data_IF_473255959009
#
_entry.id   IF_473255959009
#
_cell.length_a   1.000
_cell.length_b   1.000
_cell.length_c   1.000
_cell.angle_alpha   90.00
_cell.angle_beta   90.00
_cell.angle_gamma   90.00
#
_symmetry.space_group_name_H-M   'P 1'
#
loop_
_entity.id
_entity.type
_entity.pdbx_description
1 polymer ?
#
# COMPACT_ATOMS: atom_id res chain seq x y z
N UNK A 1 5.17 15.62 -11.71
CA UNK A 1 5.31 15.05 -10.05
C UNK A 1 5.56 15.82 -8.77
N UNK A 2 5.53 15.64 -8.03
CA UNK A 2 5.54 16.77 -6.79
C UNK A 2 6.37 15.60 -5.38
N UNK A 3 7.77 15.75 -4.95
CA UNK A 3 8.14 15.32 -3.92
C UNK A 3 8.12 16.69 -3.03
N UNK A 4 8.04 15.28 -2.01
CA UNK A 4 7.84 16.08 -0.54
C UNK A 4 9.16 15.23 0.34
N UNK A 5 10.02 16.10 0.33
CA UNK A 5 11.02 15.74 1.97
C UNK A 5 10.84 15.51 3.24
N UNK A 6 11.34 15.10 4.20
CA UNK A 6 11.44 15.58 5.70
C UNK A 6 10.30 14.92 6.32
N UNK A 7 10.16 13.66 5.90
CA UNK A 7 8.62 12.86 6.34
C UNK A 7 9.68 11.81 7.02
N UNK A 8 9.01 11.05 8.45
CA UNK A 8 9.58 9.48 8.90
C UNK A 8 8.07 9.23 9.33
N UNK A 9 8.13 7.37 9.31
CA UNK A 9 7.20 6.83 9.43
C UNK A 9 6.30 6.57 10.90
N UNK A 10 5.36 7.38 11.05
CA UNK A 10 5.09 7.20 12.00
C UNK A 10 3.90 6.00 12.82
N UNK A 11 3.17 5.99 11.92
CA UNK A 11 2.22 4.31 11.93
C UNK A 11 2.01 4.09 11.28
N UNK A 12 2.27 2.38 11.00
CA UNK A 12 1.43 1.70 10.32
C UNK A 12 -0.27 1.27 10.30
N UNK A 13 -0.82 1.49 9.22
CA UNK A 13 -2.29 1.35 9.79
C UNK A 13 -3.27 0.26 9.06
N UNK A 14 -2.37 -0.20 7.53
CA UNK A 14 -2.66 -1.12 7.21
C UNK A 14 -2.03 -1.57 6.18
N UNK A 15 -1.96 -2.60 5.63
CA UNK A 15 -0.98 -2.98 4.15
C UNK A 15 -0.68 -1.52 3.03
N UNK A 16 -1.67 -0.86 2.85
CA UNK A 16 -1.59 0.11 1.87
C UNK A 16 -1.51 1.24 2.63
N UNK A 17 -1.93 1.69 3.85
CA UNK A 17 -2.22 3.07 4.62
C UNK A 17 -1.22 3.57 5.58
N UNK A 18 -0.20 4.65 5.68
CA UNK A 18 0.80 4.94 6.25
C UNK A 18 0.31 6.16 6.98
N UNK A 19 0.58 6.07 8.08
CA UNK A 19 0.57 7.55 9.08
C UNK A 19 2.18 8.57 8.98
N UNK A 20 2.18 9.27 8.34
CA UNK A 20 4.26 9.94 8.56
C UNK A 20 3.99 11.07 9.02
N UNK A 21 4.81 11.92 9.70
CA UNK A 21 5.01 12.73 10.24
C UNK A 21 6.16 13.77 9.91
N UNK A 22 5.87 14.94 9.56
CA UNK A 22 7.06 16.05 9.07
C UNK A 22 7.77 16.87 10.66
N UNK A 23 8.63 16.07 10.28
CA UNK A 23 10.45 16.32 10.76
C UNK A 23 10.65 17.11 11.68
N UNK A 24 9.80 18.22 10.99
CA UNK A 24 10.26 20.24 11.42
C UNK A 24 8.88 20.55 11.94
N UNK A 25 7.65 20.34 12.00
CA UNK A 25 6.36 20.66 12.85
C UNK A 25 5.43 19.81 13.21
N UNK A 26 6.04 18.39 13.12
CA UNK A 26 5.52 17.44 13.59
C UNK A 26 4.21 17.11 13.78
N UNK A 27 3.90 17.52 12.33
CA UNK A 27 2.24 17.39 11.50
C UNK A 27 2.24 16.20 11.11
N UNK A 28 0.91 15.14 11.35
CA UNK A 28 1.07 13.90 10.89
C UNK A 28 0.15 13.92 9.65
N UNK A 29 0.48 13.29 8.70
CA UNK A 29 -0.52 12.91 7.58
C UNK A 29 -0.89 11.37 7.03
N UNK A 30 -2.53 11.44 6.69
CA UNK A 30 -2.24 9.91 6.33
C UNK A 30 -1.95 9.78 4.86
N UNK A 31 -0.80 8.61 4.59
CA UNK A 31 -0.94 8.30 3.27
C UNK A 31 -1.54 7.17 2.88
N UNK A 32 -2.45 7.06 1.68
CA UNK A 32 -2.64 6.32 0.78
C UNK A 32 -1.30 5.59 -0.28
N UNK A 33 -1.15 4.13 0.19
CA UNK A 33 0.23 3.98 -0.72
C UNK A 33 -0.56 3.77 -1.99
N UNK A 34 -0.15 5.22 -3.35
CA UNK A 34 -1.28 4.87 -4.67
C UNK A 34 -0.69 4.22 -5.45
N UNK A 35 -1.85 3.83 -6.09
CA UNK A 35 -1.48 2.60 -7.28
C UNK A 35 -1.80 1.38 -7.16
N UNK A 36 -1.59 0.89 -5.20
CA UNK A 36 -1.45 -0.48 -4.51
C UNK A 36 -2.91 -0.43 -4.27
N UNK A 37 -3.46 -1.67 -3.92
CA UNK A 37 -4.17 -2.47 -2.77
C UNK A 37 -3.96 -3.34 -2.27
N UNK A 38 -4.02 -4.01 -0.84
CA UNK A 38 -3.86 -4.38 -0.41
C UNK A 38 -5.56 -5.01 0.80
N UNK A 39 -5.65 -6.37 1.28
CA UNK A 39 -6.63 -6.69 1.92
C UNK A 39 -6.85 -5.74 2.89
N UNK A 40 -7.94 -5.89 4.01
CA UNK A 40 -8.12 -5.31 4.59
C UNK A 40 -8.08 -5.81 6.01
N UNK A 41 -7.42 -5.64 6.64
CA UNK A 41 -6.79 -5.82 8.03
C UNK A 41 -7.95 -6.18 9.12
N UNK A 42 -8.87 -5.29 8.93
CA UNK A 42 -10.28 -5.45 9.99
C UNK A 42 -11.51 -4.81 9.12
N UNK A 43 -12.62 -5.84 9.65
CA UNK A 43 -14.13 -5.43 9.19
C UNK A 43 -14.03 -3.65 8.60
N UNK A 44 -14.65 -3.80 7.77
CA UNK A 44 -14.96 -2.56 6.82
C UNK A 44 -16.29 -2.78 5.99
N UNK A 45 -17.20 -1.66 5.55
CA UNK A 45 -17.36 -1.34 4.44
C UNK A 45 -16.81 -2.32 2.73
N UNK A 46 -15.47 -1.55 3.01
CA UNK A 46 -14.71 -2.27 1.81
C UNK A 46 -14.06 -3.72 1.52
N UNK A 47 -13.78 -4.37 2.87
CA UNK A 47 -13.97 -5.22 3.28
C UNK A 47 -15.45 -6.41 2.44
N UNK A 48 -16.54 -5.92 2.58
CA UNK A 48 -17.91 -6.40 2.20
C UNK A 48 -18.02 -6.17 0.87
N UNK A 49 -17.51 -4.78 0.00
CA UNK A 49 -17.38 -5.41 -1.17
C UNK A 49 -16.05 -6.24 -1.87
N UNK A 50 -14.72 -6.25 -1.12
CA UNK A 50 -14.07 -7.31 -1.15
C UNK A 50 -14.24 -8.91 -1.24
N UNK A 51 -15.11 -9.18 -0.27
CA UNK A 51 -15.79 -10.59 -0.42
C UNK A 51 -16.53 -10.57 -1.49
N UNK A 52 -17.78 -10.17 -2.15
CA UNK A 52 -18.27 -10.09 -3.31
C UNK A 52 -17.25 -10.23 -4.31
N UNK A 53 -16.37 -9.51 -4.35
CA UNK A 53 -16.03 -9.48 -5.85
C UNK A 53 -14.69 -10.47 -6.11
N UNK A 54 -14.51 -11.33 -4.30
CA UNK A 54 -13.38 -11.72 -4.81
C UNK A 54 -14.03 -13.72 -4.54
N UNK A 55 -15.19 -13.71 -3.93
CA UNK A 55 -15.70 -14.45 -3.51
C UNK A 55 -14.89 -15.17 -1.91
N UNK A 56 -13.99 -14.94 -1.29
CA UNK A 56 -13.62 -14.96 -0.22
C UNK A 56 -14.33 -14.51 1.00
N UNK A 57 -13.82 -15.31 1.95
CA UNK A 57 -14.58 -15.19 2.68
C UNK A 57 -13.64 -14.04 4.01
N UNK A 58 -14.22 -12.83 4.48
CA UNK A 58 -14.14 -11.83 4.95
C UNK A 58 -12.65 -11.98 5.85
N UNK A 59 -13.37 -13.07 7.01
CA UNK A 59 -12.26 -13.74 7.60
C UNK A 59 -10.79 -13.49 7.25
N UNK A 60 -10.49 -14.41 6.18
CA UNK A 60 -9.49 -15.08 5.40
C UNK A 60 -9.26 -13.96 4.93
N UNK A 61 -9.74 -12.67 4.61
CA UNK A 61 -8.90 -11.70 3.52
C UNK A 61 -8.74 -10.75 4.79
N UNK A 62 -9.37 -10.95 6.15
CA UNK A 62 -8.95 -10.28 6.91
C UNK A 62 -7.29 -10.60 7.40
N UNK A 63 -7.13 -12.32 7.68
CA UNK A 63 -6.21 -12.83 7.70
C UNK A 63 -4.70 -12.51 6.93
N UNK A 64 -5.18 -12.53 5.70
CA UNK A 64 -3.98 -11.38 4.44
C UNK A 64 -4.04 -10.40 5.00
N UNK A 65 -4.77 -9.56 4.95
CA UNK A 65 -4.67 -8.54 5.55
C UNK A 65 -3.58 -7.82 6.60
N UNK A 66 -3.95 -8.97 7.32
CA UNK A 66 -2.91 -8.81 8.49
C UNK A 66 -1.46 -9.12 8.33
N UNK A 67 -1.51 -10.20 7.34
CA UNK A 67 -0.01 -10.31 6.67
C UNK A 67 0.38 -9.32 6.04
N UNK A 68 0.07 -8.60 5.31
CA UNK A 68 0.25 -7.93 4.64
C UNK A 68 0.78 -6.11 5.72
N UNK A 69 0.38 -6.02 6.41
CA UNK A 69 0.17 -4.83 7.64
C UNK A 69 2.12 -5.24 7.97
N UNK A 70 1.96 -6.82 8.46
CA UNK A 70 3.29 -6.99 9.26
C UNK A 70 4.11 -7.26 8.22
N UNK A 71 3.76 -7.51 6.86
CA UNK A 71 5.57 -6.79 5.81
C UNK A 71 5.50 -5.79 5.91
N UNK A 72 4.90 -4.79 5.86
CA UNK A 72 4.66 -3.29 5.74
C UNK A 72 5.54 -2.87 7.03
N UNK A 73 5.36 -3.01 8.08
CA UNK A 73 5.88 -2.84 9.50
C UNK A 73 7.40 -3.38 8.82
N UNK A 74 7.75 -4.63 8.58
CA UNK A 74 9.29 -5.55 8.58
C UNK A 74 9.82 -4.02 7.36
N UNK A 75 9.22 -3.83 6.44
CA UNK A 75 10.08 -3.01 5.44
C UNK A 75 10.21 -1.43 5.53
N UNK A 76 9.27 -1.11 6.46
CA UNK A 76 9.12 0.22 7.12
C UNK A 76 8.85 0.36 8.29
N UNK A 77 9.99 0.25 9.00
CA UNK A 77 9.51 0.60 10.84
C UNK A 77 9.22 2.16 11.33
N UNK A 78 8.47 1.92 12.16
CA UNK A 78 8.62 2.97 12.51
C UNK A 78 9.74 3.90 12.83
N UNK A 79 9.60 5.06 12.47
CA UNK A 79 11.14 6.07 12.59
C UNK A 79 11.83 6.05 11.40
N UNK A 80 11.04 5.43 10.67
CA UNK A 80 12.30 5.60 9.28
C UNK A 80 11.81 6.85 8.68
N UNK A 81 12.63 7.08 8.05
CA UNK A 81 12.57 8.63 7.09
C UNK A 81 12.16 8.23 5.79
N UNK A 82 11.60 9.04 4.77
CA UNK A 82 10.65 9.17 3.51
C UNK A 82 10.94 10.12 2.54
N UNK A 83 10.56 9.73 1.35
CA UNK A 83 10.15 11.06 0.37
C UNK A 83 8.97 10.64 0.25
N UNK A 84 7.99 11.67 0.06
CA UNK A 84 6.94 11.32 -0.70
C UNK A 84 6.02 11.67 -2.49
N UNK A 85 5.90 10.97 -3.25
CA UNK A 85 6.17 11.26 -4.44
C UNK A 85 4.60 11.29 -4.82
N UNK A 86 3.93 12.23 -5.43
CA UNK A 86 2.55 12.60 -5.58
C UNK A 86 2.88 13.01 -7.02
N UNK A 87 1.54 12.71 -8.02
CA UNK A 87 1.10 12.96 -9.31
C UNK A 87 0.26 14.49 -9.44
N UNK A 88 0.60 15.17 -10.14
CA UNK A 88 0.30 16.59 -9.69
C UNK A 88 -1.65 16.78 -10.15
N UNK A 89 -1.95 15.71 -10.93
CA UNK A 89 -3.57 15.32 -10.93
C UNK A 89 -4.39 14.38 -9.68
N UNK A 90 -3.64 14.12 -9.07
CA UNK A 90 -4.20 13.31 -8.07
C UNK A 90 -3.63 13.16 -6.65
N UNK A 91 -3.54 14.17 -5.92
CA UNK A 91 -2.76 13.81 -4.88
C UNK A 91 -3.59 13.83 -3.87
N UNK A 92 -4.65 13.66 -3.52
CA UNK A 92 -5.73 13.59 -2.70
C UNK A 92 -7.12 11.98 -2.74
N UNK A 93 -7.09 11.39 -1.82
CA UNK A 93 -8.32 10.44 -1.93
C UNK A 93 -9.74 11.18 -1.70
N UNK A 94 -10.80 10.36 -1.82
CA UNK A 94 -12.62 10.83 -1.30
C UNK A 94 -12.09 10.98 0.12
N UNK A 95 -11.43 10.22 0.65
CA UNK A 95 -11.62 10.28 1.91
C UNK A 95 -9.99 11.21 2.86
N UNK A 96 -9.76 12.43 1.79
CA UNK A 96 -9.08 13.21 2.62
C UNK A 96 -7.67 12.37 2.74
N UNK A 97 -7.43 11.37 2.12
CA UNK A 97 -6.01 10.72 2.63
C UNK A 97 -4.96 11.83 1.38
N UNK A 98 -3.49 11.34 1.65
CA UNK A 98 -2.34 11.93 0.63
C UNK A 98 -2.15 10.45 0.07
N UNK A 99 -2.28 10.50 -1.58
CA UNK A 99 -2.24 9.80 -2.21
C UNK A 99 -0.58 10.08 -2.99
N UNK A 100 0.02 8.93 -2.73
CA UNK A 100 2.15 9.13 -2.56
C UNK A 100 2.65 7.96 -2.48
N UNK A 101 3.37 8.05 -3.86
CA UNK A 101 4.58 6.68 -4.17
C UNK A 101 5.75 6.87 -2.70
N UNK A 102 6.12 5.78 -2.16
CA UNK A 102 6.61 6.07 -0.84
C UNK A 102 8.15 5.54 -0.81
N UNK A 103 9.20 6.89 -1.03
CA UNK A 103 10.60 6.21 -0.98
C UNK A 103 11.44 6.13 0.14
N UNK A 104 12.34 5.19 0.24
CA UNK A 104 12.89 4.77 1.75
C UNK A 104 14.43 5.24 1.41
N UNK A 105 15.13 5.48 2.49
CA UNK A 105 16.21 6.32 2.70
C UNK A 105 17.74 5.03 1.56
N UNK A 106 16.79 4.04 1.40
CA UNK A 106 17.64 3.23 0.14
C UNK A 106 17.48 3.29 -1.54
N UNK A 107 16.39 4.60 -1.43
CA UNK A 107 15.93 4.25 -2.97
C UNK A 107 14.83 3.53 -3.30
N UNK A 108 14.60 2.75 -2.60
CA UNK A 108 13.24 1.72 -2.82
C UNK A 108 12.44 2.04 -2.61
N UNK A 109 11.23 2.26 -3.39
CA UNK A 109 9.72 2.55 -3.13
C UNK A 109 8.40 1.27 -2.61
N UNK A 110 8.26 1.73 -1.41
CA UNK A 110 7.41 0.65 -0.50
C UNK A 110 6.28 0.28 -1.40
N UNK A 111 5.43 1.08 -2.23
CA UNK A 111 4.43 0.71 -3.14
C UNK A 111 4.65 -0.35 -3.70
N UNK A 112 6.01 -0.44 -4.50
CA UNK A 112 6.50 -1.24 -5.28
C UNK A 112 7.08 -2.56 -4.80
N UNK A 113 7.65 -2.67 -3.69
CA UNK A 113 7.91 -3.62 -2.72
C UNK A 113 6.98 -4.18 -2.50
N UNK A 114 5.97 -3.64 -2.06
CA UNK A 114 4.45 -4.63 -1.42
C UNK A 114 4.26 -5.03 -2.93
N UNK A 115 3.97 -4.90 -4.34
CA UNK A 115 3.86 -5.99 -5.51
C UNK A 115 4.60 -6.86 -5.65
N UNK A 116 5.80 -6.44 -6.02
CA UNK A 116 6.78 -7.48 -6.00
C UNK A 116 6.98 -8.69 -4.97
N UNK A 117 6.61 -8.69 -3.84
CA UNK A 117 6.71 -9.27 -2.78
C UNK A 117 5.43 -10.37 -2.44
N UNK A 118 4.07 -9.95 -3.62
CA UNK A 118 2.92 -10.39 -3.15
C UNK A 118 1.97 -10.24 -2.00
N UNK A 119 2.00 -8.68 -1.92
CA UNK A 119 1.50 -8.60 -0.46
C UNK A 119 0.49 -7.11 -0.60
N UNK A 120 0.42 -6.71 -1.83
CA UNK A 120 -0.98 -6.14 -2.47
C UNK A 120 -0.58 -6.68 -3.85
N UNK A 121 -1.78 -5.63 -4.54
CA UNK A 121 -2.36 -6.05 -6.19
C UNK A 121 -2.38 -4.49 -6.50
N UNK A 122 -1.78 -4.48 -7.92
CA UNK A 122 -2.52 -3.26 -8.48
C UNK A 122 -3.67 -2.60 -8.23
N UNK A 123 -3.78 -1.39 -7.66
CA UNK A 123 -5.28 -0.84 -8.04
C UNK A 123 -6.10 0.02 -9.25
N UNK A 124 -6.68 -0.93 -9.91
CA UNK A 124 -7.21 -0.85 -11.60
C UNK A 124 -8.20 0.02 -11.56
N UNK A 125 -8.68 -0.02 -10.83
CA UNK A 125 -9.97 1.17 -10.44
C UNK A 125 -9.83 2.70 -11.01
N UNK A 126 -8.34 3.30 -11.08
CA UNK A 126 -7.68 4.71 -11.49
C UNK A 126 -6.51 4.11 -12.28
N UNK A 127 -6.15 5.18 -12.90
CA UNK A 127 -4.67 4.56 -13.67
C UNK A 127 -4.24 6.12 -12.90
N UNK A 128 -2.71 5.16 -12.81
CA UNK A 128 -1.08 5.64 -12.40
C UNK A 128 -0.30 5.65 -13.33
N UNK A 129 0.47 6.62 -13.37
CA UNK A 129 2.17 6.07 -13.82
C UNK A 129 2.43 5.16 -13.96
N UNK A 130 2.31 4.81 -12.62
CA UNK A 130 3.23 3.08 -12.48
C UNK A 130 2.30 2.11 -12.36
N UNK A 131 1.12 2.23 -12.72
CA UNK A 131 0.43 1.29 -12.97
C UNK A 131 0.97 0.18 -14.00
N UNK A 132 1.22 0.20 -15.36
CA UNK A 132 1.59 -0.73 -15.88
C UNK A 132 2.86 -1.35 -15.32
N UNK A 133 4.15 -0.59 -14.69
CA UNK A 133 4.69 -1.74 -14.10
C UNK A 133 4.41 -2.39 -13.09
N UNK A 134 3.48 -1.84 -11.94
CA UNK A 134 2.84 -2.62 -11.25
C UNK A 134 2.05 -3.71 -11.88
N UNK A 135 1.58 -3.46 -12.54
CA UNK A 135 0.59 -4.99 -13.57
C UNK A 135 1.63 -6.06 -13.79
N UNK A 136 2.53 -5.71 -14.30
CA UNK A 136 4.11 -6.65 -14.37
C UNK A 136 4.67 -7.50 -13.55
N UNK A 137 5.01 -6.89 -12.36
CA UNK A 137 5.40 -7.30 -10.99
C UNK A 137 4.30 -7.93 -10.50
N UNK A 138 3.30 -7.47 -10.99
CA UNK A 138 2.27 -8.32 -9.88
C UNK A 138 1.78 -9.80 -10.36
N UNK A 139 1.91 -9.99 -11.72
CA UNK A 139 1.87 -11.13 -12.88
C UNK A 139 3.08 -11.87 -12.22
N UNK A 140 4.38 -11.52 -12.53
CA UNK A 140 5.29 -12.45 -11.91
C UNK A 140 5.29 -12.92 -10.25
N UNK A 141 4.65 -11.98 -9.34
CA UNK A 141 4.12 -12.71 -7.95
C UNK A 141 3.41 -13.55 -7.79
N UNK A 142 2.34 -13.50 -8.51
CA UNK A 142 1.42 -14.35 -8.70
C UNK A 142 1.89 -15.72 -9.30
N UNK A 143 2.38 -15.47 -10.13
CA UNK A 143 2.92 -16.95 -10.89
C UNK A 143 3.88 -17.50 -10.04
N UNK A 144 4.69 -16.75 -9.30
CA UNK A 144 5.82 -17.25 -8.04
C UNK A 144 5.07 -17.38 -7.06
N UNK A 145 3.80 -17.63 -6.73
CA UNK A 145 3.39 -17.79 -5.54
C UNK A 145 4.02 -16.96 -4.46
N UNK A 146 4.12 -15.70 -4.23
CA UNK A 146 5.09 -14.71 -2.96
C UNK A 146 3.78 -14.29 -2.56
N UNK A 147 4.34 -14.23 -1.23
CA UNK A 147 3.65 -13.17 -0.09
C UNK A 147 2.28 -13.98 -0.23
N UNK A 148 1.15 -13.37 -0.33
CA UNK A 148 -0.55 -13.90 0.02
C UNK A 148 -0.84 -14.72 -1.44
N UNK A 149 -0.01 -14.73 -2.09
CA UNK A 149 -0.34 -15.89 -3.02
C UNK A 149 0.11 -17.26 -3.38
N UNK A 150 1.01 -17.22 -1.89
CA UNK A 150 0.98 -18.98 -1.67
C UNK A 150 0.10 -18.99 -0.83
N UNK A 151 -0.77 -18.18 -0.22
CA UNK A 151 -2.11 -18.57 0.65
C UNK A 151 -3.52 -18.61 -0.88
N UNK A 152 -3.31 -17.82 -1.01
CA UNK A 152 -4.39 -17.61 -2.66
C UNK A 152 -4.35 -17.07 -3.61
N UNK A 153 -5.08 -17.55 -4.64
CA UNK A 153 -4.43 -17.40 -6.55
C UNK A 153 -4.89 -16.07 -6.38
N UNK A 154 -5.97 -15.19 -5.68
CA UNK A 154 -5.97 -14.10 -5.93
C UNK A 154 -6.59 -13.04 -4.40
N UNK A 155 -6.61 -12.06 -4.12
CA UNK A 155 -7.41 -11.43 -3.09
C UNK A 155 -7.94 -9.49 -3.27
#
# INVERSE_FOLDING_TARGET
MIYQTHYKISKIVDGDSIIVENIFNHKEIEIRLYGIDAPEAKRCSKLIQDERETHIAGEFLIELGLKATEFLRTIAPVGTDCTLIQEKDNTIDVYGRSLAYMILPTGEEINKLMIENGYAKPYEKSYCERLPEYQELNLVARTQRKGLYFYSEIF
#
